data_IF_740135658385
#
_entry.id   IF_740135658385
#
_cell.length_a   1.000
_cell.length_b   1.000
_cell.length_c   1.000
_cell.angle_alpha   90.00
_cell.angle_beta   90.00
_cell.angle_gamma   90.00
#
_symmetry.space_group_name_H-M   'P 1'
#
loop_
_entity.id
_entity.type
_entity.pdbx_description
1 polymer ?
#
# COMPACT_ATOMS: atom_id res chain seq x y z
N UNK A 1 11.66 75.85 -5.74
CA UNK A 1 10.89 74.43 -5.24
C UNK A 1 10.97 74.19 -4.45
N UNK A 2 9.68 74.55 -3.15
CA UNK A 2 9.20 74.32 -2.25
C UNK A 2 8.65 72.61 -1.64
N UNK A 3 9.87 71.81 -1.26
CA UNK A 3 9.75 70.80 -0.13
C UNK A 3 8.63 70.57 0.23
N UNK A 4 7.35 70.45 0.32
CA UNK A 4 6.15 70.49 1.64
C UNK A 4 6.79 69.66 2.43
N UNK A 5 6.86 69.87 3.75
CA UNK A 5 6.97 68.56 4.81
C UNK A 5 5.64 67.81 5.28
N UNK A 6 5.42 66.57 4.99
CA UNK A 6 5.13 65.59 5.47
C UNK A 6 4.05 66.01 7.18
N UNK A 7 2.98 65.82 7.32
CA UNK A 7 2.18 66.49 8.58
C UNK A 7 2.93 65.19 9.61
N UNK A 8 3.14 65.32 11.05
CA UNK A 8 3.61 65.03 11.70
C UNK A 8 2.81 63.45 12.57
N UNK A 9 1.76 63.10 11.72
CA UNK A 9 0.46 62.04 12.15
C UNK A 9 0.88 61.16 11.33
N UNK A 10 1.86 60.72 9.96
CA UNK A 10 2.13 59.98 9.10
C UNK A 10 3.36 58.49 9.59
N UNK A 11 3.78 59.53 10.57
CA UNK A 11 5.05 58.72 10.93
C UNK A 11 4.85 57.47 11.73
N UNK A 12 3.64 56.72 12.71
CA UNK A 12 3.72 55.88 13.20
C UNK A 12 3.13 54.57 12.10
N UNK A 13 2.34 55.18 11.12
CA UNK A 13 1.90 53.93 10.00
C UNK A 13 3.05 53.57 9.26
N UNK A 14 4.08 54.07 8.78
CA UNK A 14 5.20 54.65 8.01
C UNK A 14 6.28 52.89 9.21
N UNK A 15 5.76 53.65 10.15
CA UNK A 15 7.05 52.33 10.51
C UNK A 15 6.26 51.35 10.78
N UNK A 16 5.32 51.26 11.31
CA UNK A 16 3.81 49.68 11.05
C UNK A 16 4.49 49.13 9.53
N UNK A 17 4.06 49.51 8.74
CA UNK A 17 4.37 49.28 7.09
C UNK A 17 5.82 48.96 7.47
N UNK A 18 6.72 49.26 7.74
CA UNK A 18 8.11 49.14 7.26
C UNK A 18 8.52 47.78 8.51
N UNK A 19 7.96 47.64 9.60
CA UNK A 19 7.90 46.66 10.47
C UNK A 19 7.16 45.51 9.72
N UNK A 20 6.43 45.19 9.36
CA UNK A 20 5.65 44.03 8.79
C UNK A 20 6.57 43.61 7.05
N UNK A 21 6.91 44.58 6.91
CA UNK A 21 8.41 43.91 5.68
C UNK A 21 9.34 43.65 6.14
N UNK A 22 9.78 43.44 7.29
CA UNK A 22 10.68 42.95 7.83
C UNK A 22 10.87 42.29 8.77
N UNK A 23 9.66 41.30 8.64
CA UNK A 23 9.20 40.04 9.42
C UNK A 23 9.79 38.69 7.87
N UNK A 24 10.50 38.02 8.54
CA UNK A 24 11.30 37.17 7.75
C UNK A 24 10.40 36.18 7.47
N UNK A 25 9.47 36.05 6.31
CA UNK A 25 8.75 34.91 5.84
C UNK A 25 9.66 33.64 5.51
N UNK A 26 9.04 32.87 6.72
CA UNK A 26 9.97 31.49 5.95
C UNK A 26 10.14 30.94 4.91
N UNK A 27 10.79 31.00 3.95
CA UNK A 27 10.84 30.41 2.49
C UNK A 27 11.15 28.65 2.81
N UNK A 28 10.29 28.19 3.30
CA UNK A 28 10.13 26.65 3.54
C UNK A 28 9.91 25.97 1.94
N UNK A 29 11.27 25.59 1.55
CA UNK A 29 11.18 25.21 0.10
C UNK A 29 10.08 23.97 0.12
N UNK A 30 9.16 24.11 -0.39
CA UNK A 30 8.02 22.92 -1.05
C UNK A 30 8.35 21.95 -1.31
N UNK A 31 8.33 20.88 -0.94
CA UNK A 31 8.75 19.33 -1.38
C UNK A 31 8.44 19.15 -2.71
N UNK A 32 8.97 18.46 -3.40
CA UNK A 32 9.02 18.78 -4.89
C UNK A 32 9.28 17.35 -5.11
N UNK A 33 8.03 16.67 -6.33
CA UNK A 33 7.96 15.33 -6.94
C UNK A 33 8.35 15.45 -8.37
N UNK A 34 10.02 14.63 -8.93
CA UNK A 34 10.26 15.01 -10.31
C UNK A 34 9.97 13.42 -11.44
N UNK A 35 9.68 13.39 -12.28
CA UNK A 35 9.58 12.08 -12.69
C UNK A 35 10.65 12.13 -14.00
N UNK A 36 11.69 11.34 -13.86
CA UNK A 36 12.78 11.86 -15.01
C UNK A 36 12.95 10.76 -15.66
N UNK A 37 13.19 10.68 -17.28
CA UNK A 37 12.64 9.67 -17.81
C UNK A 37 14.40 9.17 -18.13
N UNK A 38 14.41 7.51 -17.84
CA UNK A 38 15.62 6.57 -17.64
C UNK A 38 16.10 5.95 -19.16
N UNK A 39 15.20 5.90 -19.68
CA UNK A 39 15.59 5.46 -21.07
C UNK A 39 14.14 3.99 -21.25
N UNK A 40 14.45 3.45 -22.60
CA UNK A 40 13.68 1.80 -22.73
C UNK A 40 12.77 1.71 -21.99
N UNK A 41 11.74 2.86 -21.80
CA UNK A 41 10.76 2.69 -20.73
C UNK A 41 10.15 2.52 -19.31
N UNK A 42 11.70 3.13 -18.59
CA UNK A 42 11.90 3.54 -17.74
C UNK A 42 11.86 5.09 -17.13
N UNK A 43 11.67 4.99 -15.82
CA UNK A 43 11.49 6.49 -15.40
C UNK A 43 11.80 6.60 -13.76
N UNK A 44 12.67 7.41 -13.09
CA UNK A 44 13.22 7.55 -11.95
C UNK A 44 11.78 8.57 -11.60
N UNK A 45 11.66 8.66 -10.16
CA UNK A 45 10.83 9.52 -9.49
C UNK A 45 11.30 9.83 -8.17
N UNK A 46 11.51 11.12 -8.16
CA UNK A 46 12.76 11.90 -7.55
C UNK A 46 11.88 12.75 -6.73
N UNK A 47 12.15 12.62 -4.87
CA UNK A 47 11.80 13.53 -4.18
C UNK A 47 13.11 14.62 -3.48
N UNK A 48 12.53 16.03 -3.97
CA UNK A 48 13.61 16.45 -2.93
C UNK A 48 12.67 17.45 -2.07
N UNK A 49 13.62 17.97 -1.35
CA UNK A 49 13.25 18.49 -0.05
C UNK A 49 12.32 18.10 0.94
N UNK A 50 11.87 16.78 1.19
CA UNK A 50 11.34 15.90 1.77
C UNK A 50 11.60 16.30 3.31
N UNK A 51 10.72 16.82 4.03
CA UNK A 51 10.96 16.98 5.34
C UNK A 51 9.85 16.32 6.52
N UNK A 52 10.02 15.22 7.11
CA UNK A 52 9.27 14.56 8.03
C UNK A 52 8.07 13.95 6.80
N UNK A 53 8.12 13.71 5.71
CA UNK A 53 7.13 13.07 4.91
C UNK A 53 6.13 11.58 5.72
N UNK A 54 5.35 11.80 5.90
CA UNK A 54 5.17 10.23 6.78
C UNK A 54 4.23 9.39 5.20
N UNK A 55 3.84 10.27 4.92
CA UNK A 55 2.97 9.20 3.16
C UNK A 55 3.68 10.16 2.17
N UNK A 56 3.07 9.50 0.98
CA UNK A 56 2.89 10.01 -0.41
C UNK A 56 2.33 9.24 -1.13
N UNK A 57 1.54 10.02 -1.79
CA UNK A 57 -0.19 9.59 -2.95
C UNK A 57 0.09 10.09 -3.74
N UNK A 58 0.29 9.04 -5.13
CA UNK A 58 0.41 9.32 -6.39
C UNK A 58 -0.69 8.59 -7.51
N UNK A 59 -0.83 9.54 -8.43
CA UNK A 59 -1.47 8.78 -9.40
C UNK A 59 -0.84 9.06 -10.82
N UNK A 60 -0.18 7.83 -11.35
CA UNK A 60 0.45 7.97 -12.32
C UNK A 60 -0.36 7.49 -13.82
N UNK A 61 -0.25 8.23 -15.20
CA UNK A 61 -0.69 8.00 -16.05
C UNK A 61 -0.04 7.78 -17.78
N UNK A 62 -0.20 6.54 -17.68
CA UNK A 62 0.65 6.40 -19.22
C UNK A 62 -0.42 5.76 -20.65
N UNK A 63 0.43 6.31 -21.62
CA UNK A 63 -0.12 5.46 -22.88
C UNK A 63 0.04 4.09 -22.92
N UNK A 64 -1.47 3.57 -22.57
CA UNK A 64 -1.36 2.19 -22.55
C UNK A 64 -1.34 1.31 -23.86
N UNK A 65 -1.48 2.14 -25.43
CA UNK A 65 -1.25 1.42 -26.24
C UNK A 65 0.47 1.56 -26.74
N UNK A 66 1.15 2.60 -25.86
CA UNK A 66 2.50 2.22 -26.42
C UNK A 66 3.43 1.44 -24.84
N UNK A 67 2.77 1.63 -23.76
CA UNK A 67 3.58 0.83 -22.48
C UNK A 67 2.39 0.19 -22.18
N UNK A 68 3.13 -0.99 -21.69
CA UNK A 68 2.44 -2.20 -21.15
C UNK A 68 3.03 -2.64 -19.56
N UNK A 69 2.52 -3.60 -19.03
CA UNK A 69 3.59 -4.57 -17.55
C UNK A 69 3.77 -3.61 -16.74
N UNK A 70 3.20 -1.92 -16.40
CA UNK A 70 3.85 -1.28 -15.67
C UNK A 70 4.89 -1.94 -14.11
N UNK A 71 5.58 -1.97 -13.49
CA UNK A 71 6.23 -2.20 -12.95
C UNK A 71 7.07 -0.84 -11.76
N UNK A 72 7.17 -1.20 -10.70
CA UNK A 72 7.48 -0.13 -9.62
C UNK A 72 8.31 -0.78 -9.03
N UNK A 73 9.86 -0.35 -8.71
CA UNK A 73 10.78 -0.69 -7.98
C UNK A 73 10.97 0.43 -6.68
N UNK A 74 11.42 -0.06 -5.63
CA UNK A 74 11.14 1.04 -4.42
C UNK A 74 12.93 1.43 -4.34
N UNK A 75 12.62 2.95 -4.51
CA UNK A 75 14.46 3.68 -4.66
C UNK A 75 14.88 4.11 -3.27
N UNK A 76 15.99 4.27 -2.54
CA UNK A 76 16.93 4.35 -1.56
C UNK A 76 16.40 5.62 -0.86
N UNK A 77 15.58 6.53 -1.36
CA UNK A 77 15.41 7.30 -0.64
C UNK A 77 13.59 6.93 0.54
N UNK A 78 12.45 6.04 -0.37
CA UNK A 78 11.66 5.33 0.27
C UNK A 78 12.47 4.16 1.13
N UNK A 79 13.25 3.58 1.53
CA UNK A 79 13.89 2.60 1.81
C UNK A 79 12.59 2.50 2.96
N UNK A 80 12.50 0.93 3.42
CA UNK A 80 11.84 0.60 4.50
C UNK A 80 10.60 1.25 4.98
N UNK A 81 10.12 2.21 4.00
CA UNK A 81 8.39 2.64 3.46
C UNK A 81 7.78 1.26 3.10
N UNK A 82 6.38 1.27 3.36
CA UNK A 82 5.48 0.07 2.94
C UNK A 82 4.82 0.65 1.83
N UNK A 83 4.87 0.05 0.67
CA UNK A 83 4.16 0.56 -1.06
C UNK A 83 2.87 -0.36 -0.89
N UNK A 84 2.24 0.24 -1.25
CA UNK A 84 1.09 -0.57 -2.45
C UNK A 84 0.85 0.56 -3.40
N UNK A 85 0.42 -0.56 -4.67
CA UNK A 85 0.46 -0.32 -5.83
C UNK A 85 -0.72 -0.63 -6.67
N UNK A 86 -1.67 -0.14 -6.75
CA UNK A 86 -3.19 -0.36 -7.93
C UNK A 86 -2.45 -0.16 -9.17
N UNK A 87 -2.81 -1.12 -10.01
CA UNK A 87 -2.21 -0.67 -11.61
C UNK A 87 -3.72 -1.37 -11.96
N UNK A 88 -4.61 -0.26 -13.03
CA UNK A 88 -5.17 -0.78 -13.89
C UNK A 88 -4.88 -0.85 -15.34
N UNK A 89 -5.48 -1.82 -16.07
CA UNK A 89 -5.27 -2.22 -17.31
C UNK A 89 -6.01 -0.94 -18.25
N UNK A 90 -6.46 0.33 -17.98
CA UNK A 90 -6.89 1.33 -18.23
C UNK A 90 -5.57 2.65 -18.67
N UNK A 91 -4.77 2.04 -18.34
CA UNK A 91 -3.27 3.32 -18.38
C UNK A 91 -3.12 3.78 -17.60
N UNK A 92 -3.83 3.69 -15.86
CA UNK A 92 -3.23 4.40 -14.79
C UNK A 92 -2.98 3.48 -13.34
N UNK A 93 -1.95 3.72 -12.79
CA UNK A 93 -1.37 3.47 -11.49
C UNK A 93 -1.53 4.23 -10.70
N UNK A 94 -1.90 3.91 -9.33
CA UNK A 94 -2.04 4.63 -8.24
C UNK A 94 -0.83 4.06 -7.00
N UNK A 95 -0.41 4.79 -6.67
CA UNK A 95 1.11 4.40 -5.79
C UNK A 95 0.70 5.02 -4.59
N UNK A 96 0.62 4.13 -3.15
CA UNK A 96 0.94 4.82 -1.88
C UNK A 96 1.89 4.42 -0.88
N UNK A 97 2.87 5.43 -0.30
CA UNK A 97 4.09 5.31 0.13
C UNK A 97 3.71 5.53 1.34
N UNK A 98 4.02 4.49 2.26
CA UNK A 98 4.03 4.93 3.68
C UNK A 98 5.33 4.90 4.49
N UNK A 99 5.89 5.70 4.81
CA UNK A 99 7.06 5.68 5.46
C UNK A 99 7.20 6.06 7.18
N UNK A 100 7.28 4.77 7.61
CA UNK A 100 7.65 4.21 8.79
C UNK A 100 9.32 3.79 9.12
N UNK A 101 10.63 4.82 9.26
CA UNK A 101 10.06 5.72 9.83
C UNK A 101 9.54 6.94 8.67
N UNK A 102 9.41 8.19 9.07
CA UNK A 102 8.89 9.46 8.12
C UNK A 102 10.33 9.72 6.84
N UNK A 103 9.95 9.72 5.60
CA UNK A 103 10.48 10.04 4.84
C UNK A 103 10.99 11.55 4.51
N UNK A 104 12.68 11.51 4.59
CA UNK A 104 13.27 12.58 4.91
C UNK A 104 14.31 13.03 3.99
N UNK A 105 15.41 14.09 3.27
CA UNK A 105 16.31 14.01 2.30
C UNK A 105 15.76 14.44 0.86
N UNK A 106 16.95 14.01 0.22
CA UNK A 106 16.53 14.15 -1.70
C UNK A 106 17.43 12.73 -1.98
N UNK A 107 16.19 12.34 -3.31
CA UNK A 107 16.58 11.21 -3.65
C UNK A 107 15.59 10.63 -4.41
N UNK A 108 15.96 9.56 -5.27
CA UNK A 108 14.87 8.43 -6.21
C UNK A 108 14.27 7.65 -4.78
N UNK A 109 13.14 8.21 -5.31
CA UNK A 109 11.76 7.22 -4.66
C UNK A 109 11.25 6.07 -4.64
N UNK A 110 11.47 5.97 -5.92
CA UNK A 110 11.29 4.72 -7.08
C UNK A 110 11.60 5.02 -8.42
N UNK A 111 12.29 3.32 -9.01
CA UNK A 111 11.83 3.78 -10.21
C UNK A 111 10.95 3.03 -10.83
N UNK A 112 10.05 3.32 -11.91
CA UNK A 112 9.16 2.61 -13.04
C UNK A 112 9.17 2.16 -14.07
N UNK A 113 8.66 1.54 -14.67
CA UNK A 113 9.68 0.52 -15.58
C UNK A 113 8.16 0.03 -16.38
N UNK A 114 8.12 -0.05 -17.73
CA UNK A 114 7.00 -0.29 -19.02
C UNK A 114 7.77 -1.55 -19.48
N UNK A 115 6.79 -2.21 -20.39
CA UNK A 115 7.32 -3.31 -21.50
C UNK A 115 6.78 -1.95 -23.00
N UNK A 116 7.82 -1.94 -23.94
CA UNK A 116 7.33 -0.97 -24.72
C UNK A 116 6.62 -1.78 -25.75
N UNK A 117 5.94 -1.18 -26.33
CA UNK A 117 4.81 -2.16 -27.39
C UNK A 117 4.80 -1.55 -28.99
N UNK A 118 6.05 -0.61 -28.92
CA UNK A 118 6.12 0.32 -30.04
C UNK A 118 7.13 1.40 -29.72
N UNK A 119 7.13 2.60 -30.12
CA UNK A 119 7.94 3.64 -29.88
C UNK A 119 8.00 4.50 -28.95
N UNK A 120 8.90 5.59 -28.49
CA UNK A 120 8.36 6.14 -27.18
C UNK A 120 7.01 6.52 -26.72
N UNK A 121 6.21 6.57 -25.55
CA UNK A 121 5.16 6.40 -24.75
C UNK A 121 5.43 7.86 -23.66
N UNK A 122 3.50 8.45 -23.77
CA UNK A 122 4.04 9.40 -22.77
C UNK A 122 3.49 8.89 -21.06
N UNK A 123 3.95 9.33 -20.21
CA UNK A 123 3.92 9.14 -19.17
C UNK A 123 4.01 10.68 -18.06
N UNK A 124 2.71 10.48 -16.99
CA UNK A 124 2.42 12.03 -16.31
C UNK A 124 2.15 11.25 -15.18
N UNK A 125 2.60 12.44 -14.30
CA UNK A 125 2.43 11.46 -12.80
C UNK A 125 1.96 12.99 -11.97
N UNK A 126 0.77 12.57 -10.83
CA UNK A 126 -0.06 13.43 -9.97
C UNK A 126 -0.11 13.17 -8.66
N UNK A 127 0.43 14.13 -7.73
CA UNK A 127 0.12 13.58 -6.35
C UNK A 127 0.18 14.55 -5.24
N UNK A 128 0.58 14.40 -3.88
CA UNK A 128 0.31 14.72 -2.91
C UNK A 128 1.68 14.13 -1.32
N UNK A 129 2.34 14.98 -0.84
CA UNK A 129 2.92 14.43 0.15
C UNK A 129 1.67 14.25 1.29
N UNK A 130 2.27 13.66 2.53
CA UNK A 130 1.78 13.23 3.56
C UNK A 130 2.27 13.83 5.06
N UNK A 131 2.02 14.53 5.78
CA UNK A 131 3.50 15.01 6.63
C UNK A 131 2.96 13.99 7.87
N UNK A 132 3.49 13.89 9.07
CA UNK A 132 3.49 13.33 10.09
C UNK A 132 2.15 13.79 10.63
N UNK A 133 1.36 14.57 10.53
CA UNK A 133 -0.55 15.13 10.81
C UNK A 133 -1.25 14.74 10.35
N UNK A 134 -0.87 14.33 9.29
CA UNK A 134 -1.90 13.37 8.01
C UNK A 134 -2.33 14.73 6.84
N UNK A 135 -1.92 15.88 7.13
CA UNK A 135 -1.98 16.94 5.92
C UNK A 135 -1.47 16.76 4.69
N UNK A 136 -1.95 16.54 3.82
CA UNK A 136 -2.04 16.87 2.41
C UNK A 136 -1.53 17.90 1.88
N UNK A 137 0.01 18.21 1.51
CA UNK A 137 0.52 19.17 0.61
C UNK A 137 0.63 18.80 -0.99
N UNK A 138 -0.03 19.91 -1.23
CA UNK A 138 0.47 19.75 -3.07
C UNK A 138 1.98 19.57 -3.20
N UNK A 139 2.30 19.18 -4.41
CA UNK A 139 3.44 19.24 -4.91
C UNK A 139 3.69 19.83 -6.40
N UNK A 140 4.73 19.97 -6.42
CA UNK A 140 4.98 20.56 -7.82
C UNK A 140 5.71 19.17 -8.85
N UNK A 141 5.22 18.88 -9.76
CA UNK A 141 5.41 17.51 -10.81
C UNK A 141 5.84 18.48 -12.16
N UNK A 142 7.51 18.03 -11.97
CA UNK A 142 7.85 17.75 -13.84
C UNK A 142 7.44 16.31 -14.21
N UNK A 143 6.68 16.50 -15.37
CA UNK A 143 6.58 15.26 -16.15
C UNK A 143 7.74 15.05 -17.20
N UNK A 144 8.49 13.87 -16.86
CA UNK A 144 9.27 13.86 -18.51
C UNK A 144 8.31 12.58 -19.64
N UNK A 145 8.66 13.02 -20.88
CA UNK A 145 8.35 12.41 -22.13
C UNK A 145 9.50 11.21 -22.25
N UNK A 146 9.53 9.76 -22.27
CA UNK A 146 10.05 9.00 -23.40
C UNK A 146 10.66 9.45 -24.57
N UNK A 147 11.52 10.09 -24.79
CA UNK A 147 11.88 10.49 -26.05
C UNK A 147 12.91 9.46 -26.41
N UNK A 148 13.34 8.10 -27.22
CA UNK A 148 14.64 7.59 -27.69
C UNK A 148 15.17 8.59 -28.14
N UNK A 149 16.80 8.72 -27.43
CA UNK A 149 17.63 9.52 -27.43
C UNK A 149 18.24 9.05 -29.28
N UNK A 150 18.62 9.17 -30.36
CA UNK A 150 18.72 8.10 -31.18
C UNK A 150 20.00 7.84 -31.24
N UNK A 151 20.08 7.06 -30.71
CA UNK A 151 21.33 5.78 -31.14
C UNK A 151 22.33 6.54 -31.83
N UNK A 152 24.18 7.16 -31.19
CA UNK A 152 24.68 7.38 -31.98
C UNK A 152 25.22 6.17 -32.77
N UNK A 153 24.68 6.65 -34.62
CA UNK A 153 24.70 4.97 -35.63
C UNK A 153 26.52 4.70 -35.12
N UNK A 154 26.81 3.05 -34.56
CA UNK A 154 27.88 2.51 -34.68
C UNK A 154 27.98 2.73 -36.55
N UNK A 155 29.64 2.69 -36.86
CA UNK A 155 29.64 3.17 -38.20
C UNK A 155 29.63 1.67 -38.73
N UNK A 156 28.85 1.53 -39.97
CA UNK A 156 29.15 0.37 -40.73
C UNK A 156 30.16 -0.18 -41.43
N UNK A 157 30.38 -1.06 -41.00
CA UNK A 157 31.95 -1.93 -41.37
C UNK A 157 31.34 -2.38 -43.02
N UNK A 158 32.12 -1.67 -43.97
CA UNK A 158 31.34 -2.43 -45.92
C UNK A 158 31.89 -3.57 -45.90
N UNK A 159 30.97 -4.43 -46.45
CA UNK A 159 30.92 -5.57 -46.81
C UNK A 159 31.79 -5.82 -48.23
N UNK A 160 32.62 -6.66 -48.45
CA UNK A 160 33.40 -7.12 -49.81
C UNK A 160 33.27 -8.55 -49.75
N UNK A 161 33.20 -8.94 -51.49
CA UNK A 161 33.71 -9.94 -52.00
C UNK A 161 32.42 -10.97 -52.18
N UNK A 162 31.90 -10.76 -53.27
CA UNK A 162 31.08 -12.16 -54.07
C UNK A 162 32.05 -13.05 -54.77
N UNK A 163 31.64 -14.36 -54.24
CA UNK A 163 31.74 -15.17 -55.53
C UNK A 163 30.72 -16.59 -55.54
N UNK A 164 30.54 -17.18 -57.07
CA UNK A 164 28.91 -17.84 -57.03
C UNK A 164 29.01 -19.13 -57.11
N UNK A 165 28.32 -20.31 -57.09
CA UNK A 165 27.94 -21.60 -57.89
C UNK A 165 27.03 -22.33 -57.24
N UNK A 166 26.04 -22.72 -57.99
CA UNK A 166 25.65 -24.40 -58.81
C UNK A 166 25.05 -25.16 -57.44
N UNK A 167 24.13 -25.89 -57.33
CA UNK A 167 22.97 -26.16 -58.70
C UNK A 167 21.99 -26.72 -58.34
N UNK A 168 20.59 -26.76 -58.37
CA UNK A 168 19.05 -26.96 -57.60
C UNK A 168 18.74 -28.61 -57.66
N UNK A 169 17.47 -28.21 -56.94
CA UNK A 169 16.50 -29.42 -56.80
C UNK A 169 15.93 -29.81 -55.66
N UNK A 170 15.09 -30.34 -55.29
CA UNK A 170 13.44 -30.72 -56.22
C UNK A 170 12.50 -30.49 -54.98
N UNK A 171 11.18 -30.93 -55.71
CA UNK A 171 10.02 -30.10 -55.76
C UNK A 171 9.00 -31.27 -54.74
N UNK A 172 7.80 -30.59 -54.08
CA UNK A 172 7.24 -31.46 -53.30
C UNK A 172 7.11 -32.21 -51.90
N UNK A 173 6.05 -32.42 -50.98
CA UNK A 173 4.62 -31.27 -51.17
C UNK A 173 3.79 -31.78 -49.96
N UNK A 174 2.35 -31.47 -49.89
CA UNK A 174 1.55 -31.80 -49.43
C UNK A 174 1.16 -31.55 -47.90
N UNK A 175 0.35 -30.71 -47.39
CA UNK A 175 -0.57 -30.86 -45.95
C UNK A 175 0.00 -31.36 -44.66
N UNK A 176 -0.16 -30.13 -43.53
CA UNK A 176 -1.38 -30.72 -42.73
C UNK A 176 -1.14 -29.62 -41.74
N UNK A 177 -2.41 -28.63 -41.33
CA UNK A 177 -2.78 -28.35 -40.64
C UNK A 177 -3.42 -29.27 -39.58
N UNK A 178 -3.73 -29.12 -38.74
CA UNK A 178 -4.49 -28.04 -37.60
C UNK A 178 -3.83 -28.12 -36.21
N UNK A 179 -4.81 -27.37 -35.64
CA UNK A 179 -5.26 -26.74 -33.84
C UNK A 179 -3.50 -26.31 -33.65
N UNK A 180 -4.49 -24.49 -32.85
CA UNK A 180 -3.54 -24.21 -32.14
C UNK A 180 -4.73 -24.15 -30.60
N UNK A 181 -4.18 -24.35 -29.52
CA UNK A 181 -4.52 -24.39 -27.91
C UNK A 181 -4.56 -23.04 -27.70
N UNK A 182 -5.74 -22.71 -26.53
CA UNK A 182 -5.40 -21.79 -26.02
C UNK A 182 -4.56 -21.99 -24.61
N UNK A 183 -3.78 -20.57 -24.58
CA UNK A 183 -2.78 -20.66 -23.24
C UNK A 183 -3.06 -19.45 -22.51
N UNK A 184 -4.12 -19.62 -21.68
CA UNK A 184 -4.43 -18.57 -20.55
C UNK A 184 -3.55 -18.25 -19.87
N UNK A 185 -2.74 -17.35 -19.77
CA UNK A 185 -1.59 -16.84 -18.51
C UNK A 185 -2.80 -15.71 -17.77
N UNK A 186 -2.76 -15.75 -16.60
CA UNK A 186 -3.30 -15.24 -15.74
C UNK A 186 -2.41 -14.21 -14.88
N UNK A 187 -2.68 -12.72 -15.13
CA UNK A 187 -1.83 -11.31 -14.39
C UNK A 187 -2.29 -11.26 -13.10
N UNK A 188 -1.39 -11.28 -12.20
CA UNK A 188 -1.47 -11.57 -10.52
C UNK A 188 -2.15 -10.46 -9.98
N UNK A 189 -2.84 -10.26 -9.11
CA UNK A 189 -3.71 -9.13 -8.67
C UNK A 189 -3.11 -7.95 -7.65
N UNK A 190 -3.74 -6.54 -8.21
CA UNK A 190 -2.98 -5.20 -7.91
C UNK A 190 -4.11 -4.76 -6.79
N UNK A 191 -3.23 -4.30 -5.99
CA UNK A 191 -3.63 -3.77 -4.61
C UNK A 191 -4.26 -2.23 -4.81
N UNK A 192 -5.56 -2.03 -4.79
CA UNK A 192 -6.41 -0.79 -4.78
C UNK A 192 -5.95 0.27 -3.30
N UNK A 193 -6.06 1.58 -3.22
CA UNK A 193 -6.44 2.26 -2.49
C UNK A 193 -7.84 3.00 -2.42
N UNK A 194 -7.75 3.31 -1.20
CA UNK A 194 -9.54 4.06 -0.93
C UNK A 194 -8.89 5.05 -0.12
N UNK A 195 -9.22 6.54 -0.52
CA UNK A 195 -9.23 7.77 0.34
C UNK A 195 -9.86 8.67 -0.35
N UNK A 196 -11.19 9.23 0.13
CA UNK A 196 -11.71 10.34 0.12
C UNK A 196 -12.63 11.14 1.49
N UNK A 197 -12.30 11.94 1.69
CA UNK A 197 -12.86 13.03 2.83
C UNK A 197 -14.55 13.18 2.84
N UNK A 198 -15.28 12.36 3.30
CA UNK A 198 -16.53 12.89 3.13
C UNK A 198 -17.21 13.93 3.99
N UNK A 199 -17.15 15.29 3.24
CA UNK A 199 -17.92 16.43 3.64
C UNK A 199 -18.75 16.25 3.75
N UNK A 200 -19.51 16.23 4.93
CA UNK A 200 -21.08 16.25 5.32
C UNK A 200 -21.96 17.78 4.94
N UNK A 201 -22.96 18.06 4.36
CA UNK A 201 -23.51 18.99 3.95
C UNK A 201 -24.16 19.07 5.20
N UNK A 202 -24.08 21.05 5.70
CA UNK A 202 -24.11 21.36 6.72
C UNK A 202 -25.71 21.57 6.71
N UNK A 203 -26.36 20.79 8.01
CA UNK A 203 -27.72 20.96 8.26
C UNK A 203 -28.08 22.37 8.27
N UNK A 204 -28.76 23.00 7.62
CA UNK A 204 -29.48 24.10 7.45
C UNK A 204 -30.32 24.53 8.93
N UNK A 205 -29.53 25.62 9.60
CA UNK A 205 -30.48 25.36 11.28
C UNK A 205 -31.38 26.81 10.97
N UNK A 206 -32.53 26.86 10.99
CA UNK A 206 -33.55 27.83 11.47
C UNK A 206 -33.19 28.51 12.24
N UNK A 207 -33.60 29.99 11.92
CA UNK A 207 -33.23 31.33 12.81
C UNK A 207 -33.60 31.26 13.96
N UNK A 208 -32.71 32.02 15.49
CA UNK A 208 -33.20 32.33 16.75
C UNK A 208 -34.44 32.93 16.68
N UNK A 209 -35.10 32.99 17.69
CA UNK A 209 -35.07 34.42 18.52
C UNK A 209 -34.46 34.35 19.61
N UNK A 210 -34.67 35.98 20.38
CA UNK A 210 -33.66 36.24 21.31
C UNK A 210 -34.14 36.56 22.78
N UNK A 211 -33.11 36.25 23.59
CA UNK A 211 -33.85 36.73 25.19
C UNK A 211 -32.63 37.08 25.39
N UNK A 212 -32.65 37.97 26.64
CA UNK A 212 -31.28 39.31 27.25
C UNK A 212 -31.36 38.52 28.63
N UNK A 213 -29.28 38.88 28.82
CA UNK A 213 -29.50 38.26 30.33
C UNK A 213 -27.67 38.77 30.80
N UNK A 214 -27.48 39.97 31.04
CA UNK A 214 -26.33 40.72 31.79
C UNK A 214 -25.10 39.87 32.85
N UNK A 215 -24.25 40.63 32.23
CA UNK A 215 -23.06 40.98 33.13
C UNK A 215 -22.22 40.52 33.89
N UNK A 216 -20.92 40.52 34.06
CA UNK A 216 -20.41 40.87 34.96
C UNK A 216 -18.76 40.97 34.73
N UNK A 217 -18.14 41.96 35.18
CA UNK A 217 -16.76 42.59 34.75
C UNK A 217 -15.64 41.69 35.72
N UNK A 218 -14.07 41.55 35.45
CA UNK A 218 -13.26 42.15 34.94
C UNK A 218 -11.85 42.39 34.97
N UNK A 219 -11.12 43.28 34.27
CA UNK A 219 -9.67 43.74 34.29
C UNK A 219 -9.38 43.64 35.82
N UNK A 220 -7.64 43.70 35.83
CA UNK A 220 -6.70 44.05 34.50
C UNK A 220 -5.23 42.81 35.13
N UNK A 221 -4.12 43.58 34.29
CA UNK A 221 -2.85 43.46 34.79
C UNK A 221 -2.02 42.39 34.97
N UNK A 222 -0.39 42.63 34.26
CA UNK A 222 0.28 43.30 33.42
C UNK A 222 1.62 42.63 33.87
N UNK A 223 2.15 42.37 32.50
CA UNK A 223 3.33 41.84 31.83
C UNK A 223 4.87 41.68 32.45
N UNK A 224 5.93 41.32 31.86
CA UNK A 224 7.52 40.89 32.06
C UNK A 224 8.16 41.92 32.07
N UNK A 225 9.87 41.77 32.46
CA UNK A 225 10.46 40.32 32.35
C UNK A 225 11.40 40.21 33.06
N UNK A 226 12.33 39.90 32.52
CA UNK A 226 13.46 39.20 31.84
C UNK A 226 14.59 37.78 32.71
N UNK A 227 14.55 36.76 31.78
CA UNK A 227 16.07 36.48 30.25
C UNK A 227 17.68 37.07 30.62
N UNK A 228 18.15 35.16 30.93
CA UNK A 228 19.67 35.35 30.58
C UNK A 228 20.52 35.78 31.36
N UNK A 229 21.47 35.03 31.45
CA UNK A 229 23.19 35.03 31.77
C UNK A 229 23.83 33.72 31.68
N UNK A 230 24.67 33.69 30.57
CA UNK A 230 26.06 32.60 30.51
C UNK A 230 27.17 33.11 31.13
N UNK A 231 27.60 31.83 31.94
CA UNK A 231 28.98 31.51 32.11
C UNK A 231 29.98 30.34 31.40
N UNK A 232 31.20 30.38 31.42
CA UNK A 232 31.85 29.20 30.70
C UNK A 232 33.48 29.52 31.62
N UNK A 233 34.13 28.01 31.30
CA UNK A 233 35.25 28.08 31.68
C UNK A 233 36.19 28.16 33.10
N UNK A 234 36.83 27.43 33.88
CA UNK A 234 38.19 27.28 33.84
C UNK A 234 38.87 26.08 34.11
N UNK A 235 40.42 26.02 33.29
CA UNK A 235 40.91 24.75 32.75
C UNK A 235 41.99 24.49 34.35
N UNK A 236 42.48 23.64 35.02
CA UNK A 236 43.69 23.72 35.36
C UNK A 236 44.39 22.14 35.40
N UNK A 237 45.44 21.81 35.07
CA UNK A 237 45.86 20.80 34.93
C UNK A 237 47.49 20.38 35.96
N UNK A 238 48.74 19.54 35.60
CA UNK A 238 48.01 18.21 36.44
C UNK A 238 49.30 17.51 37.48
N UNK A 239 48.87 16.38 37.80
CA UNK A 239 49.91 15.56 38.64
C UNK A 239 49.58 14.14 39.38
N UNK A 240 50.18 13.12 39.16
CA UNK A 240 51.41 12.75 38.78
C UNK A 240 51.06 11.54 39.28
N UNK A 241 51.96 10.37 39.03
CA UNK A 241 51.99 8.97 39.13
C UNK A 241 51.61 8.51 40.14
N UNK A 242 51.20 7.35 41.20
CA UNK A 242 51.85 6.11 41.68
C UNK A 242 50.11 5.08 41.76
N UNK A 243 50.72 3.94 41.58
CA UNK A 243 49.49 2.75 40.71
C UNK A 243 48.42 1.88 42.04
N UNK A 244 47.57 0.76 41.91
CA UNK A 244 46.98 -0.29 41.85
C UNK A 244 46.19 -0.36 42.99
N UNK A 245 44.85 -0.44 42.37
CA UNK A 245 44.20 -1.75 42.79
C UNK A 245 43.16 -2.40 41.88
N UNK A 246 43.03 -3.06 41.37
CA UNK A 246 42.02 -3.27 40.57
C UNK A 246 40.17 -3.81 40.73
N UNK A 247 39.85 -2.58 40.11
CA UNK A 247 38.10 -2.26 40.48
C UNK A 247 37.76 -3.44 39.75
N UNK A 248 36.45 -4.11 40.36
CA UNK A 248 35.59 -5.55 39.52
C UNK A 248 35.29 -4.86 38.60
N UNK A 249 34.64 -5.75 37.31
CA UNK A 249 34.34 -4.87 36.29
C UNK A 249 32.55 -4.69 36.83
N UNK A 250 32.57 -3.44 36.71
CA UNK A 250 31.11 -2.78 36.95
C UNK A 250 30.33 -4.03 36.18
N UNK A 251 28.83 -4.40 36.70
CA UNK A 251 27.95 -4.76 35.59
C UNK A 251 27.42 -4.27 34.78
N UNK A 252 27.03 -4.39 33.87
CA UNK A 252 26.42 -3.87 32.19
C UNK A 252 25.39 -3.74 32.70
N UNK A 253 24.86 -2.04 31.91
CA UNK A 253 23.41 -2.26 32.25
C UNK A 253 22.48 -2.87 31.40
N UNK A 254 21.55 -3.36 32.29
CA UNK A 254 20.71 -4.55 31.65
C UNK A 254 20.06 -3.97 30.25
N UNK A 255 20.10 -4.12 29.41
CA UNK A 255 19.66 -3.91 27.76
C UNK A 255 18.43 -3.69 28.40
N UNK A 256 17.59 -2.95 28.14
CA UNK A 256 16.07 -2.68 28.43
C UNK A 256 15.21 -3.36 27.53
N UNK A 257 14.80 -4.18 27.63
CA UNK A 257 13.94 -5.27 26.57
C UNK A 257 13.27 -4.38 25.58
N UNK A 258 13.85 -5.28 24.51
CA UNK A 258 13.28 -3.93 23.05
C UNK A 258 11.82 -4.37 23.10
N UNK A 259 10.82 -3.42 22.75
CA UNK A 259 9.26 -3.86 22.70
C UNK A 259 9.17 -4.57 21.61
N UNK A 260 8.41 -5.86 22.24
CA UNK A 260 8.13 -6.85 21.30
C UNK A 260 7.32 -6.50 19.72
N UNK A 261 7.79 -7.28 18.94
CA UNK A 261 6.91 -6.94 17.73
C UNK A 261 5.47 -7.28 17.56
N UNK A 262 5.45 -6.29 17.27
CA UNK A 262 3.15 -6.27 17.35
C UNK A 262 2.72 -7.39 16.78
N UNK A 263 1.99 -7.92 17.46
CA UNK A 263 1.67 -9.46 16.93
C UNK A 263 0.44 -9.39 15.62
N UNK A 264 0.90 -9.82 14.46
CA UNK A 264 0.50 -9.91 13.57
C UNK A 264 -1.07 -11.05 13.54
N UNK A 265 -2.22 -10.96 12.99
CA UNK A 265 -3.08 -12.15 13.29
C UNK A 265 -3.01 -12.82 12.73
N UNK A 266 -2.45 -14.14 12.51
CA UNK A 266 -2.16 -15.38 12.06
C UNK A 266 -3.92 -15.94 11.26
N UNK A 267 -3.62 -15.70 9.74
CA UNK A 267 -4.42 -16.27 8.75
C UNK A 267 -4.88 -17.50 9.19
N UNK A 268 -5.85 -17.92 9.17
CA UNK A 268 -6.54 -19.35 9.04
C UNK A 268 -5.47 -20.35 8.45
N UNK A 269 -5.35 -19.55 7.25
CA UNK A 269 -4.29 -20.68 5.99
C UNK A 269 -3.07 -20.85 6.66
N UNK A 270 -2.55 -19.79 7.62
CA UNK A 270 -1.37 -20.10 8.64
C UNK A 270 -1.53 -21.11 9.43
N UNK A 271 -2.57 -21.32 9.77
CA UNK A 271 -2.87 -22.05 10.75
C UNK A 271 -2.93 -23.55 10.47
N UNK A 272 -3.64 -23.86 9.22
CA UNK A 272 -3.52 -25.09 8.36
C UNK A 272 -2.24 -25.19 8.32
N UNK A 273 -1.37 -24.46 7.56
CA UNK A 273 0.50 -24.82 7.54
C UNK A 273 1.10 -25.22 9.09
N UNK A 274 0.86 -24.98 9.91
CA UNK A 274 1.17 -25.19 11.37
C UNK A 274 0.25 -26.34 11.92
N UNK A 275 -0.90 -27.00 11.27
CA UNK A 275 -1.62 -27.68 12.02
C UNK A 275 -1.05 -29.00 12.26
N UNK A 276 -0.52 -29.80 13.45
CA UNK A 276 0.34 -30.39 13.53
C UNK A 276 -0.79 -31.65 14.35
N UNK A 277 -2.00 -31.22 14.64
CA UNK A 277 -3.19 -31.69 14.90
C UNK A 277 -3.57 -33.47 14.33
N UNK A 278 -4.58 -33.94 14.55
CA UNK A 278 -4.97 -34.88 13.62
C UNK A 278 -6.00 -35.01 12.29
N UNK A 279 -6.20 -34.78 11.33
CA UNK A 279 -6.37 -34.66 10.03
C UNK A 279 -7.45 -35.10 9.88
N UNK A 280 -8.82 -34.18 10.40
CA UNK A 280 -10.05 -34.64 10.87
C UNK A 280 -10.53 -33.68 10.63
N UNK A 281 -12.49 -33.96 10.40
CA UNK A 281 -13.07 -32.96 9.80
C UNK A 281 -13.03 -31.80 11.57
N UNK A 282 -13.51 -32.26 12.52
CA UNK A 282 -13.46 -31.02 13.75
C UNK A 282 -12.39 -30.60 13.81
N UNK A 283 -11.05 -30.92 13.31
CA UNK A 283 -9.36 -30.36 13.26
C UNK A 283 -9.63 -29.47 12.80
N UNK A 284 -10.07 -29.50 11.41
CA UNK A 284 -9.76 -28.43 10.01
C UNK A 284 -10.92 -27.45 10.60
N UNK A 285 -11.95 -27.77 10.66
CA UNK A 285 -13.07 -27.23 11.27
C UNK A 285 -12.89 -26.06 12.19
N UNK A 286 -12.19 -26.16 13.02
CA UNK A 286 -11.83 -25.47 14.69
C UNK A 286 -10.86 -24.44 13.81
N UNK A 287 -10.00 -24.67 12.91
CA UNK A 287 -9.09 -23.53 12.94
C UNK A 287 -10.01 -22.25 12.49
N UNK A 288 -10.95 -22.23 11.60
CA UNK A 288 -11.76 -21.44 11.29
C UNK A 288 -12.33 -20.69 12.31
N UNK A 289 -12.64 -21.36 13.84
CA UNK A 289 -13.03 -20.72 14.60
C UNK A 289 -12.43 -20.18 15.74
N UNK A 290 -11.02 -20.56 15.70
CA UNK A 290 -9.32 -19.91 16.52
C UNK A 290 -9.25 -18.62 16.36
N UNK A 291 -10.13 -17.70 16.98
CA UNK A 291 -9.49 -16.55 16.78
C UNK A 291 -9.57 -15.83 15.23
N UNK A 292 -11.37 -15.14 15.71
CA UNK A 292 -11.32 -14.40 14.50
C UNK A 292 -10.82 -12.94 14.19
N UNK A 293 -10.72 -12.25 13.32
CA UNK A 293 -9.88 -11.13 12.78
C UNK A 293 -10.48 -10.15 13.66
N UNK A 294 -9.24 -9.55 14.70
CA UNK A 294 -9.99 -8.48 15.60
C UNK A 294 -10.36 -6.76 14.77
N UNK A 295 -9.96 -6.89 13.53
CA UNK A 295 -10.14 -5.62 12.94
C UNK A 295 -11.28 -5.30 12.26
N UNK A 296 -12.19 -6.50 12.00
CA UNK A 296 -13.80 -6.48 11.54
C UNK A 296 -14.42 -7.43 11.36
N UNK A 297 -15.68 -7.40 11.24
CA UNK A 297 -16.66 -8.28 11.22
C UNK A 297 -16.76 -8.71 9.81
N UNK A 298 -16.62 -9.71 8.73
CA UNK A 298 -16.59 -10.49 8.03
C UNK A 298 -18.15 -10.63 7.29
N UNK A 299 -18.59 -10.47 6.82
CA UNK A 299 -19.54 -11.67 6.14
C UNK A 299 -19.99 -11.31 4.54
N UNK A 300 -19.88 -12.61 3.79
CA UNK A 300 -20.14 -13.71 4.76
C UNK A 300 -18.75 -14.30 5.04
N UNK A 301 -18.71 -14.71 6.07
CA UNK A 301 -17.73 -15.33 7.35
C UNK A 301 -16.43 -16.49 6.72
N UNK A 302 -16.93 -16.73 5.80
CA UNK A 302 -15.96 -17.43 4.56
C UNK A 302 -16.56 -16.73 3.44
N UNK A 303 -15.53 -16.24 2.66
CA UNK A 303 -15.59 -15.99 1.28
C UNK A 303 -15.63 -16.72 0.35
N UNK A 304 -16.12 -16.88 -1.07
CA UNK A 304 -15.08 -17.64 -2.24
C UNK A 304 -14.71 -16.44 -3.28
N UNK A 305 -13.57 -16.69 -3.68
CA UNK A 305 -12.73 -15.60 -4.61
C UNK A 305 -13.67 -16.07 -5.81
N UNK A 306 -14.79 -15.77 -6.62
CA UNK A 306 -15.04 -16.50 -7.39
C UNK A 306 -15.61 -15.04 -8.25
N UNK A 307 -15.35 -15.09 -9.55
CA UNK A 307 -15.99 -13.67 -10.31
C UNK A 307 -17.41 -13.11 -9.75
N UNK A 308 -17.07 -11.75 -9.16
CA UNK A 308 -18.42 -11.22 -8.33
C UNK A 308 -18.24 -11.15 -7.18
N UNK A 309 -18.22 -12.29 -6.45
CA UNK A 309 -18.07 -12.16 -5.13
C UNK A 309 -17.51 -11.26 -4.65
N UNK A 310 -18.14 -10.39 -3.58
CA UNK A 310 -18.18 -8.90 -2.93
C UNK A 310 -18.26 -9.87 -1.20
N UNK A 311 -17.75 -8.97 -0.58
CA UNK A 311 -17.62 -9.41 1.61
C UNK A 311 -17.62 -7.88 2.09
N UNK A 312 -18.35 -8.34 2.74
CA UNK A 312 -19.09 -6.73 3.86
C UNK A 312 -18.22 -6.94 4.86
N UNK A 313 -16.83 -5.83 5.29
CA UNK A 313 -16.63 -5.46 6.71
C UNK A 313 -17.15 -4.49 7.33
N UNK A 314 -17.61 -5.04 8.28
CA UNK A 314 -18.27 -4.07 9.26
C UNK A 314 -17.04 -4.11 10.30
N UNK A 315 -16.18 -2.90 10.38
CA UNK A 315 -15.27 -2.29 11.25
C UNK A 315 -15.68 -1.51 12.69
N UNK A 316 -15.57 -1.85 13.68
CA UNK A 316 -15.65 -0.95 14.58
C UNK A 316 -15.24 0.28 14.51
N UNK A 317 -15.91 1.54 15.11
CA UNK A 317 -15.46 2.61 15.67
C UNK A 317 -14.62 2.70 16.61
N UNK A 318 -13.28 3.28 15.96
CA UNK A 318 -12.68 3.64 17.26
C UNK A 318 -11.84 4.94 17.11
N UNK A 319 -12.63 6.07 17.58
CA UNK A 319 -12.69 7.24 17.86
C UNK A 319 -13.64 8.06 16.78
N UNK A 320 -13.46 9.42 16.27
CA UNK A 320 -14.21 9.99 15.25
C UNK A 320 -13.55 9.90 14.34
N UNK A 321 -12.54 9.99 13.68
CA UNK A 321 -11.71 9.46 12.12
C UNK A 321 -12.29 8.16 11.26
N UNK A 322 -12.35 8.61 10.10
CA UNK A 322 -12.57 7.50 9.33
C UNK A 322 -11.35 6.92 8.90
N UNK A 323 -10.95 5.25 9.31
CA UNK A 323 -9.70 4.77 8.86
C UNK A 323 -9.19 5.14 6.98
N UNK A 324 -8.14 4.98 6.93
CA UNK A 324 -7.53 4.87 5.63
C UNK A 324 -7.18 3.54 5.30
N UNK A 325 -7.08 2.94 4.22
CA UNK A 325 -7.24 1.59 3.61
C UNK A 325 -6.14 1.23 2.63
N UNK A 326 -5.21 0.51 2.67
CA UNK A 326 -4.54 -0.26 1.21
C UNK A 326 -5.10 -1.82 0.77
N UNK A 327 -5.19 -2.12 0.08
CA UNK A 327 -5.65 -3.39 -0.37
C UNK A 327 -4.34 -4.57 -0.96
N UNK A 328 -4.67 -5.82 -0.30
CA UNK A 328 -3.90 -6.48 -1.26
C UNK A 328 -4.62 -7.75 -1.88
N UNK A 329 -4.43 -8.45 -2.87
CA UNK A 329 -5.33 -9.51 -3.18
C UNK A 329 -7.11 -9.49 -3.46
N UNK A 330 -7.30 -8.31 -3.29
CA UNK A 330 -8.62 -7.55 -3.17
C UNK A 330 -9.13 -6.20 -3.70
N UNK A 331 -10.26 -5.83 -3.83
CA UNK A 331 -10.15 -4.22 -4.36
C UNK A 331 -11.43 -3.78 -3.43
N UNK A 332 -11.22 -2.77 -2.95
CA UNK A 332 -12.79 -2.04 -2.93
C UNK A 332 -13.81 -1.25 -3.81
N UNK A 333 -14.96 -2.12 -2.88
CA UNK A 333 -16.18 -1.57 -3.72
C UNK A 333 -16.82 -0.30 -3.31
N UNK A 334 -17.49 0.12 -2.05
CA UNK A 334 -17.52 1.02 -1.48
C UNK A 334 -16.69 1.11 -0.08
N UNK A 335 -17.63 2.19 0.83
CA UNK A 335 -17.08 2.87 2.27
C UNK A 335 -18.04 3.81 2.70
N UNK A 336 -18.77 3.60 3.43
CA UNK A 336 -19.45 3.95 4.38
C UNK A 336 -19.30 4.08 5.86
N UNK A 337 -20.21 4.89 6.59
CA UNK A 337 -20.68 4.89 7.83
C UNK A 337 -21.67 3.72 8.03
N UNK A 338 -21.88 3.02 8.95
CA UNK A 338 -22.54 2.15 9.19
C UNK A 338 -23.86 2.48 10.73
N UNK A 339 -24.35 1.85 11.12
CA UNK A 339 -24.80 2.24 12.87
C UNK A 339 -23.69 1.57 13.82
N UNK A 340 -23.02 0.23 13.31
CA UNK A 340 -22.08 -0.41 14.28
C UNK A 340 -20.62 0.28 14.04
N UNK A 341 -20.56 1.68 12.89
CA UNK A 341 -18.59 1.36 13.02
C UNK A 341 -18.89 1.81 10.93
N UNK A 342 -17.96 1.42 10.60
CA UNK A 342 -17.55 2.02 9.05
C UNK A 342 -18.11 0.53 9.00
N UNK A 343 -18.69 0.63 7.42
CA UNK A 343 -18.81 -0.36 6.52
C UNK A 343 -17.87 -0.40 5.18
N UNK A 344 -17.26 -1.53 4.68
CA UNK A 344 -16.44 -1.24 4.00
C UNK A 344 -16.54 -2.81 2.70
N UNK A 345 -16.93 -2.48 1.94
CA UNK A 345 -17.29 -3.31 0.54
C UNK A 345 -15.61 -3.81 0.13
N UNK A 346 -15.92 -5.09 -0.13
CA UNK A 346 -14.36 -5.81 -1.13
C UNK A 346 -14.43 -6.86 -1.56
N UNK A 347 -14.10 -6.59 -2.84
CA UNK A 347 -13.90 -7.95 -4.04
C UNK A 347 -13.06 -8.51 -3.78
N UNK A 348 -12.46 -9.88 -3.91
CA UNK A 348 -11.55 -10.22 -3.46
C UNK A 348 -11.15 -10.78 -5.12
N UNK A 349 -10.19 -10.62 -5.41
CA UNK A 349 -9.31 -11.52 -6.68
C UNK A 349 -9.86 -12.37 -7.02
N UNK A 350 -10.28 -13.09 -8.10
CA UNK A 350 -10.76 -14.47 -8.55
C UNK A 350 -9.62 -15.20 -8.10
N UNK A 351 -10.18 -16.51 -7.59
CA UNK A 351 -8.96 -17.54 -6.82
C UNK A 351 -8.21 -17.37 -6.33
N UNK A 352 -8.02 -16.25 -5.48
CA UNK A 352 -6.74 -15.76 -4.52
C UNK A 352 -7.44 -16.97 -3.19
N UNK A 353 -6.38 -17.49 -2.41
CA UNK A 353 -6.82 -17.57 -1.07
C UNK A 353 -6.01 -17.04 0.19
N UNK A 354 -5.73 -15.81 -0.62
CA UNK A 354 -5.22 -14.67 0.91
C UNK A 354 -5.50 -13.47 0.28
N UNK A 355 -6.01 -12.59 0.93
CA UNK A 355 -6.39 -11.01 1.06
C UNK A 355 -6.42 -10.59 1.92
N UNK A 356 -6.17 -9.32 2.17
CA UNK A 356 -4.96 -8.24 3.39
C UNK A 356 -5.79 -7.01 2.86
N UNK A 357 -6.80 -6.51 3.78
CA UNK A 357 -6.37 -4.95 3.88
C UNK A 357 -5.81 -4.47 5.37
N UNK A 358 -4.96 -3.62 4.99
CA UNK A 358 -4.50 -2.64 5.62
C UNK A 358 -4.91 -1.73 6.27
N UNK A 359 -5.73 -2.01 7.70
CA UNK A 359 -6.22 -0.40 7.88
C UNK A 359 -5.51 0.68 8.79
N UNK A 360 -5.49 2.31 8.65
CA UNK A 360 -4.43 2.90 9.27
C UNK A 360 -5.35 3.76 9.73
N UNK A 361 -5.40 3.69 11.21
CA UNK A 361 -6.02 4.38 12.40
C UNK A 361 -4.90 5.26 13.07
N UNK A 362 -4.34 5.32 14.43
CA UNK A 362 -2.92 5.86 14.75
C UNK A 362 -2.19 4.37 14.52
N UNK A 363 -2.30 3.69 14.20
CA UNK A 363 -0.96 2.59 13.89
C UNK A 363 -1.63 1.57 12.61
N UNK A 364 -0.79 1.04 11.26
CA UNK A 364 -1.08 0.03 10.36
C UNK A 364 -1.52 -1.02 11.39
N UNK A 365 -2.80 -1.76 10.88
CA UNK A 365 -2.83 -2.97 11.25
C UNK A 365 -3.34 -3.54 9.65
N UNK A 366 -2.63 -4.88 10.09
CA UNK A 366 -3.10 -5.94 8.66
C UNK A 366 -3.97 -7.13 9.58
N UNK A 367 -5.59 -6.92 8.35
CA UNK A 367 -6.35 -7.34 8.08
C UNK A 367 -6.69 -8.21 7.32
N UNK A 368 -6.23 -9.85 7.83
CA UNK A 368 -6.13 -10.82 6.61
C UNK A 368 -7.83 -11.08 6.47
N UNK A 369 -8.42 -11.74 4.99
CA UNK A 369 -9.58 -11.69 5.23
C UNK A 369 -9.77 -13.04 4.90
N UNK A 370 -11.03 -13.60 5.49
CA UNK A 370 -11.21 -15.04 5.10
C UNK A 370 -11.62 -15.63 3.69
N UNK A 371 -10.78 -15.63 2.70
CA UNK A 371 -10.86 -16.11 1.48
C UNK A 371 -10.81 -17.61 0.99
N UNK A 372 -10.95 -17.98 -0.31
CA UNK A 372 -10.60 -19.01 -0.70
C UNK A 372 -11.21 -19.15 -1.95
N UNK A 373 -10.51 -19.95 -3.02
CA UNK A 373 -10.85 -20.05 -4.30
C UNK A 373 -11.95 -20.88 -4.14
N UNK A 374 -13.00 -20.89 -5.44
CA UNK A 374 -14.33 -22.14 -5.96
C UNK A 374 -13.70 -23.39 -5.84
N UNK A 375 -13.83 -24.58 -5.14
CA UNK A 375 -13.22 -25.71 -6.02
C UNK A 375 -14.38 -26.36 -5.84
N UNK A 376 -14.77 -27.68 -6.40
CA UNK A 376 -16.10 -28.38 -6.29
C UNK A 376 -15.05 -29.31 -4.94
N UNK A 377 -16.43 -29.94 -3.98
CA UNK A 377 -15.96 -30.00 -2.87
C UNK A 377 -17.43 -31.48 -2.79
N UNK A 378 -18.08 -31.45 -3.88
CA UNK A 378 -18.69 -32.90 -3.92
C UNK A 378 -17.79 -34.55 -4.03
N UNK A 379 -17.69 -34.75 -3.44
CA UNK A 379 -16.37 -35.68 -3.26
C UNK A 379 -17.51 -37.30 -3.65
N UNK A 380 -18.68 -37.09 -3.02
CA UNK A 380 -19.68 -38.20 -3.32
C UNK A 380 -20.15 -38.56 -4.52
N UNK A 381 -20.20 -37.01 -5.56
CA UNK A 381 -20.75 -37.04 -6.71
C UNK A 381 -22.78 -37.13 -6.17
N UNK A 382 -23.14 -36.48 -5.26
CA UNK A 382 -24.87 -36.78 -4.72
C UNK A 382 -25.56 -35.24 -5.18
N UNK A 383 -24.21 -34.07 -6.00
CA UNK A 383 -25.26 -32.68 -5.94
C UNK A 383 -25.07 -32.16 -4.82
N UNK A 384 -24.65 -32.33 -3.30
CA UNK A 384 -25.17 -31.51 -2.09
C UNK A 384 -23.39 -32.02 -1.59
N UNK A 385 -22.90 -30.88 -0.78
CA UNK A 385 -22.09 -31.26 0.09
C UNK A 385 -22.16 -31.23 1.51
N UNK A 386 -22.00 -32.22 2.09
CA UNK A 386 -22.32 -33.25 3.21
C UNK A 386 -21.08 -33.41 4.09
N UNK A 387 -21.39 -34.10 5.09
CA UNK A 387 -20.42 -34.72 6.25
C UNK A 387 -19.78 -36.06 5.51
N UNK A 388 -20.60 -36.56 4.19
CA UNK A 388 -19.87 -37.78 3.53
C UNK A 388 -18.65 -37.44 2.72
N UNK A 389 -19.02 -36.13 2.07
CA UNK A 389 -17.38 -35.91 1.38
C UNK A 389 -16.60 -35.20 1.92
N UNK A 390 -16.81 -34.73 3.23
CA UNK A 390 -15.20 -34.67 4.18
C UNK A 390 -14.48 -35.92 4.54
N UNK A 391 -15.23 -37.14 4.71
CA UNK A 391 -15.03 -38.56 5.30
C UNK A 391 -14.39 -38.67 3.19
N UNK A 392 -14.90 -38.89 2.46
CA UNK A 392 -14.34 -39.24 0.91
C UNK A 392 -13.31 -38.47 0.62
N UNK A 393 -12.96 -36.92 1.11
CA UNK A 393 -11.47 -35.92 0.80
C UNK A 393 -10.64 -36.29 1.79
N UNK A 394 -10.52 -36.89 3.57
CA UNK A 394 -9.47 -37.52 3.98
C UNK A 394 -8.84 -38.84 3.43
N UNK A 395 -9.65 -39.71 3.31
CA UNK A 395 -9.19 -41.15 2.71
C UNK A 395 -8.20 -41.16 2.45
N UNK A 396 -7.10 -41.78 2.24
CA UNK A 396 -5.55 -42.04 1.77
C UNK A 396 -5.82 -42.15 0.34
N UNK A 397 -5.17 -40.83 -0.57
CA UNK A 397 -4.76 -40.75 -1.77
C UNK A 397 -4.56 -42.53 -2.71
N UNK A 398 -5.15 -42.62 -3.65
CA UNK A 398 -4.63 -43.89 -4.53
C UNK A 398 -4.57 -43.85 -5.96
N UNK A 399 -3.36 -43.84 -6.28
CA UNK A 399 -3.31 -43.09 -7.75
C UNK A 399 -3.10 -41.66 -7.69
N UNK A 400 -2.77 -41.54 -9.68
CA UNK A 400 -2.67 -40.26 -10.10
C UNK A 400 -4.10 -39.78 -9.76
N UNK A 401 -5.27 -39.80 -10.56
CA UNK A 401 -6.01 -39.62 -10.40
C UNK A 401 -7.07 -39.18 -9.33
N UNK A 402 -6.72 -39.93 -7.72
CA UNK A 402 -7.21 -39.40 -7.05
C UNK A 402 -6.40 -38.36 -6.19
N UNK A 403 -5.00 -38.29 -6.72
CA UNK A 403 -4.57 -36.81 -6.61
C UNK A 403 -4.97 -35.94 -6.87
N UNK A 404 -5.25 -35.80 -8.58
CA UNK A 404 -5.27 -34.72 -9.59
C UNK A 404 -7.00 -34.31 -8.97
N UNK A 405 -7.64 -34.86 -8.54
CA UNK A 405 -9.20 -34.52 -7.53
C UNK A 405 -9.49 -33.87 -6.74
N UNK A 406 -8.20 -34.15 -5.87
CA UNK A 406 -8.11 -33.49 -4.07
C UNK A 406 -6.57 -32.23 -4.41
N UNK A 407 -5.85 -32.29 -4.86
CA UNK A 407 -4.83 -31.58 -5.50
C UNK A 407 -5.90 -30.10 -6.26
N UNK A 408 -6.66 -29.00 -5.18
CA UNK A 408 -7.58 -27.99 -5.47
C UNK A 408 -7.12 -26.61 -5.88
N UNK A 409 -5.33 -26.72 -5.61
CA UNK A 409 -4.64 -25.37 -6.16
C UNK A 409 -3.91 -25.81 -7.53
N UNK A 410 -3.66 -26.82 -8.08
CA UNK A 410 -3.55 -27.40 -8.87
C UNK A 410 -1.94 -27.14 -9.21
N UNK A 411 -1.15 -27.72 -7.79
CA UNK A 411 0.31 -27.56 -8.04
C UNK A 411 1.07 -28.90 -8.39
N UNK A 412 -0.17 -29.94 -7.86
CA UNK A 412 0.34 -31.42 -8.58
C UNK A 412 0.47 -32.16 -7.36
N UNK A 413 0.32 -31.65 -5.41
CA UNK A 413 0.12 -32.14 -4.32
C UNK A 413 -1.16 -32.23 -3.81
N UNK A 414 -1.18 -32.81 -2.26
CA UNK A 414 -1.84 -32.45 -1.58
C UNK A 414 -1.88 -32.24 -0.32
N UNK A 415 -1.66 -30.96 0.36
CA UNK A 415 -0.83 -30.17 1.04
C UNK A 415 -2.07 -29.32 2.40
N UNK A 416 -1.41 -28.38 3.10
CA UNK A 416 -1.86 -27.78 3.65
C UNK A 416 -2.88 -26.58 3.18
N UNK A 417 -2.65 -26.25 1.90
CA UNK A 417 -3.58 -25.32 0.79
C UNK A 417 -5.00 -26.43 0.33
N UNK A 418 -5.01 -27.48 -0.03
CA UNK A 418 -5.69 -28.02 -0.17
C UNK A 418 -6.76 -28.42 1.04
N UNK A 419 -6.15 -28.78 1.92
CA UNK A 419 -6.81 -28.70 3.31
C UNK A 419 -7.72 -27.80 3.61
N UNK A 420 -7.00 -26.46 2.75
CA UNK A 420 -8.10 -24.87 3.35
C UNK A 420 -8.95 -25.29 2.71
N UNK A 421 -8.39 -25.21 1.44
CA UNK A 421 -9.29 -24.63 0.10
C UNK A 421 -10.66 -25.51 0.14
N UNK A 422 -10.56 -27.18 0.45
CA UNK A 422 -11.60 -27.81 0.82
C UNK A 422 -12.52 -27.92 2.10
N UNK A 423 -11.82 -27.38 3.00
CA UNK A 423 -12.75 -27.18 4.19
C UNK A 423 -13.47 -25.87 4.03
N UNK A 424 -12.58 -24.66 3.83
CA UNK A 424 -13.41 -23.26 3.30
C UNK A 424 -14.73 -23.62 2.29
N UNK A 425 -14.71 -24.58 1.29
CA UNK A 425 -15.60 -24.70 0.33
C UNK A 425 -17.26 -25.49 0.84
N UNK A 426 -16.51 -26.10 2.14
CA UNK A 426 -17.27 -27.02 2.72
C UNK A 426 -17.71 -26.61 3.54
N UNK A 427 -17.28 -25.02 4.18
CA UNK A 427 -18.29 -24.97 5.38
C UNK A 427 -18.71 -23.89 4.62
N UNK A 428 -18.47 -22.85 3.21
CA UNK A 428 -19.38 -22.32 2.68
C UNK A 428 -20.36 -22.73 2.17
N UNK A 429 -20.71 -24.01 1.59
CA UNK A 429 -21.70 -24.55 1.30
C UNK A 429 -22.56 -25.25 2.37
N UNK A 430 -22.39 -25.93 3.50
CA UNK A 430 -22.90 -26.18 4.58
C UNK A 430 -24.03 -24.77 4.93
N UNK A 431 -23.39 -23.62 5.14
CA UNK A 431 -23.99 -22.88 5.93
C UNK A 431 -24.78 -21.46 4.83
N UNK A 432 -24.86 -22.14 3.52
CA UNK A 432 -26.15 -22.02 2.42
C UNK A 432 -26.92 -23.15 2.30
N UNK A 433 -26.92 -24.31 2.68
CA UNK A 433 -27.67 -24.96 2.76
C UNK A 433 -28.91 -25.22 3.98
N UNK A 434 -28.13 -24.53 4.98
CA UNK A 434 -28.90 -24.45 6.40
C UNK A 434 -29.48 -23.26 6.24
N UNK A 435 -29.52 -21.96 5.42
CA UNK A 435 -30.22 -21.09 5.09
C UNK A 435 -31.56 -21.10 4.24
N UNK A 436 -32.14 -22.04 3.90
CA UNK A 436 -33.15 -22.20 3.28
C UNK A 436 -34.24 -23.47 3.91
#
# INVERSE_FOLDING_TARGET
MRLRLLSPDGFPYLFILALLTLLPIPCFAASTLSLIPAGNGSFFLQGLGFANVAGIDLAITYDGSRLSNPRFSQGPLARGAVTAINRSDQGTMLVSIIGAPAITGTGTIATISFDQQGGGGQVSVRGSVIDRLGQKQPVLLSAGSSVDAPQPATPAVPAAGESPGADPGSAGGVENDPVAGPGTSVPTGSARVLGGSVALPAAEVPAAPAGEGSASAGQEGEAPPAAAEVRKSTTVAPAEKAPSDPVPPAAAPAVEPAPAPPVQPTSVLERFRSYAGEKSAAGFISLFSQGGNSCFRQEPAIAISSPGSAVSLTIPRQGDKAPNFAFRGCQALSFRAGQEGWVLEVKPDPGTQSATVFMLLDAVQQCPLLVAPAADVDFDGSGKVTEADFKAYLKPVKGKGSLKRRDLNGDGRMDYQDDFIFTANYLAAVKKGAGK
#
